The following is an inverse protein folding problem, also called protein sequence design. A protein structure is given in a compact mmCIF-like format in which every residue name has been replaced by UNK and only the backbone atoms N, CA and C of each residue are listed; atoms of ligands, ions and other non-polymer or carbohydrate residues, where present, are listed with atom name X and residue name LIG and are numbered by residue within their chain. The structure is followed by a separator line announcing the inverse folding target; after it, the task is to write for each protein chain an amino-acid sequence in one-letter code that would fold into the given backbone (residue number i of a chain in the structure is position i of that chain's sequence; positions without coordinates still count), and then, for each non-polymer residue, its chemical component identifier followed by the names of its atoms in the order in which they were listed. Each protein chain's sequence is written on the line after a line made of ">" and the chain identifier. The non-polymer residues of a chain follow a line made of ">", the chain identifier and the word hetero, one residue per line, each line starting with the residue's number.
data_IF_782887623391
#
_entry.id   IF_782887623391
#
_cell.length_a   1.000
_cell.length_b   1.000
_cell.length_c   1.000
_cell.angle_alpha   90.00
_cell.angle_beta   90.00
_cell.angle_gamma   90.00
#
_symmetry.space_group_name_H-M   'P 1'
#
loop_
_entity.id
_entity.type
_entity.pdbx_description
1 polymer ?
#
# COMPACT_ATOMS: atom_id res chain seq x y z
N UNK A 1 -6.09 -13.11 -20.28
CA UNK A 1 -6.47 -11.61 -20.18
C UNK A 1 -5.64 -11.32 -18.95
N UNK A 2 -4.92 -10.86 -18.31
CA UNK A 2 -4.31 -10.37 -16.95
C UNK A 2 -5.43 -9.62 -16.04
N UNK A 3 -6.20 -10.69 -15.19
CA UNK A 3 -7.34 -10.20 -14.61
C UNK A 3 -6.17 -8.79 -13.36
N UNK A 4 -6.86 -7.47 -13.73
CA UNK A 4 -5.89 -6.56 -12.57
C UNK A 4 -6.44 -7.04 -11.16
N UNK A 5 -5.29 -7.30 -10.42
CA UNK A 5 -5.16 -7.27 -9.07
C UNK A 5 -6.06 -5.78 -8.05
N UNK A 6 -7.37 -5.88 -8.38
CA UNK A 6 -8.04 -5.01 -8.02
C UNK A 6 -8.47 -4.51 -6.46
N UNK A 7 -7.69 -3.89 -5.32
CA UNK A 7 -7.84 -3.81 -4.37
C UNK A 7 -9.32 -3.08 -3.92
N UNK A 8 -10.07 -4.37 -2.98
CA UNK A 8 -11.13 -3.63 -2.46
C UNK A 8 -11.03 -2.70 -1.61
N UNK A 9 -12.53 -1.96 -0.86
CA UNK A 9 -12.23 -1.01 0.18
C UNK A 9 -11.32 -1.75 1.29
N UNK A 10 -11.79 -2.82 1.60
CA UNK A 10 -11.37 -3.70 2.86
C UNK A 10 -9.86 -4.24 2.83
N UNK A 11 -9.23 -4.21 1.49
CA UNK A 11 -7.90 -4.58 0.96
C UNK A 11 -7.21 -3.13 0.76
N UNK A 12 -7.31 -1.81 0.45
CA UNK A 12 -7.27 -0.61 1.17
C UNK A 12 -6.88 0.04 2.61
N UNK A 13 -7.17 -0.32 3.05
CA UNK A 13 -7.35 -0.34 4.62
C UNK A 13 -6.42 -1.30 5.35
N UNK A 14 -6.37 -2.75 4.71
CA UNK A 14 -5.18 -3.90 5.32
C UNK A 14 -3.73 -3.65 4.80
N UNK A 15 -4.08 -2.89 3.69
CA UNK A 15 -2.72 -2.02 2.77
C UNK A 15 -2.09 -0.72 3.63
N UNK A 16 -3.03 0.13 4.21
CA UNK A 16 -2.78 1.29 5.35
C UNK A 16 -2.06 1.00 5.98
N UNK A 17 -2.61 -0.34 7.16
CA UNK A 17 -2.15 -1.10 8.12
C UNK A 17 -0.52 -1.54 7.68
N UNK A 18 -0.51 -2.19 7.23
CA UNK A 18 1.27 -2.81 6.19
C UNK A 18 2.19 -1.79 6.16
N UNK A 19 1.43 -0.12 5.38
CA UNK A 19 2.19 0.27 5.22
C UNK A 19 2.69 1.31 6.40
N UNK A 20 2.12 1.66 7.09
CA UNK A 20 2.48 2.50 8.85
C UNK A 20 3.53 1.19 9.37
N UNK A 21 3.16 0.07 9.99
CA UNK A 21 3.99 -1.40 9.71
C UNK A 21 5.23 -1.23 9.09
N UNK A 22 5.46 -1.23 8.33
CA UNK A 22 7.07 -1.38 7.22
C UNK A 22 7.78 -0.10 7.79
N UNK A 23 7.04 1.06 7.72
CA UNK A 23 7.75 2.56 8.03
C UNK A 23 8.38 2.02 9.49
N UNK A 24 7.44 1.89 10.83
CA UNK A 24 7.66 1.61 12.03
C UNK A 24 8.66 0.29 12.19
N UNK A 25 8.56 -0.41 11.39
CA UNK A 25 9.82 -1.53 10.92
C UNK A 25 11.16 -1.11 11.00
N UNK A 26 10.96 0.01 9.67
CA UNK A 26 12.23 0.61 9.06
C UNK A 26 12.89 1.46 9.88
N UNK A 27 12.34 2.26 11.14
CA UNK A 27 13.05 3.40 11.99
C UNK A 27 13.39 2.68 13.05
N UNK A 28 12.88 1.28 13.59
CA UNK A 28 13.49 0.70 14.52
C UNK A 28 14.53 -0.56 14.04
N UNK A 29 14.84 -0.49 12.59
CA UNK A 29 16.09 -1.60 11.88
C UNK A 29 17.49 -0.61 12.27
N UNK A 30 18.37 -1.64 12.99
CA UNK A 30 19.81 -0.61 13.09
C UNK A 30 20.61 -0.62 11.72
N UNK A 31 20.55 -1.08 11.14
CA UNK A 31 21.52 -1.81 9.41
C UNK A 31 19.99 -1.30 8.25
N UNK A 32 21.43 -0.86 7.54
CA UNK A 32 20.95 0.12 6.11
C UNK A 32 19.99 -0.74 5.03
N UNK A 33 20.15 -1.98 4.61
CA UNK A 33 19.95 -3.17 4.05
C UNK A 33 18.40 -3.51 4.85
N UNK A 34 18.16 -3.79 5.66
CA UNK A 34 16.88 -4.52 6.50
C UNK A 34 16.03 -2.51 6.48
N UNK A 35 16.69 -2.03 7.05
CA UNK A 35 15.85 -0.19 6.79
C UNK A 35 15.50 -0.29 5.43
N UNK A 36 16.09 -0.15 4.31
CA UNK A 36 16.02 -0.59 2.70
C UNK A 36 14.99 -1.48 2.34
N UNK A 37 14.52 -2.31 2.64
CA UNK A 37 14.05 -3.63 2.29
C UNK A 37 12.21 -3.54 3.25
N UNK A 38 12.07 -2.51 4.45
CA UNK A 38 11.06 -2.17 4.78
C UNK A 38 10.99 -1.18 4.04
N UNK A 39 11.89 0.04 3.69
CA UNK A 39 11.18 0.96 3.04
C UNK A 39 10.41 0.98 1.33
N UNK A 40 10.86 -0.06 1.00
CA UNK A 40 10.52 -1.11 -0.14
C UNK A 40 9.40 -1.44 -0.28
N UNK A 41 9.15 -2.41 1.06
CA UNK A 41 7.84 -2.82 1.05
C UNK A 41 6.54 -1.56 1.64
N UNK A 42 6.77 -0.62 2.38
CA UNK A 42 5.84 0.29 2.70
C UNK A 42 5.72 1.47 1.54
N UNK A 43 6.88 1.53 0.09
CA UNK A 43 6.60 2.01 -0.97
C UNK A 43 5.42 1.50 -1.89
N UNK A 44 5.94 -0.38 -2.06
CA UNK A 44 4.61 -1.11 -2.70
C UNK A 44 3.16 -0.74 -1.77
N UNK A 45 3.13 -0.87 -0.79
CA UNK A 45 1.72 -0.81 -0.24
C UNK A 45 1.15 0.84 -0.50
N UNK A 46 1.96 2.06 -0.56
CA UNK A 46 1.28 3.18 -0.86
C UNK A 46 1.20 3.04 -2.61
N UNK A 47 1.73 2.52 -3.03
CA UNK A 47 0.89 2.18 -4.09
C UNK A 47 -0.22 1.82 -4.35
N UNK A 48 -0.43 0.95 -3.92
CA UNK A 48 -1.90 -0.33 -3.69
C UNK A 48 -2.38 0.45 -3.19
N UNK A 49 -2.45 1.60 -2.07
CA UNK A 49 -3.40 2.36 -1.24
C UNK A 49 -3.76 3.11 -2.28
N UNK A 50 -2.73 4.01 -3.09
CA UNK A 50 -3.40 4.73 -4.47
C UNK A 50 -4.35 4.28 -5.36
N UNK A 51 -4.04 3.14 -5.86
CA UNK A 51 -4.85 2.31 -7.21
C UNK A 51 -5.69 2.19 -6.20
N UNK A 52 -6.57 1.50 -4.86
CA UNK A 52 -7.84 1.42 -4.50
C UNK A 52 -8.17 2.73 -4.82
N UNK A 53 -7.84 3.92 -3.24
CA UNK A 53 -8.43 5.03 -4.00
C UNK A 53 -8.38 5.46 -4.86
N UNK A 54 -8.15 5.60 -5.80
CA UNK A 54 -8.14 5.88 -7.41
C UNK A 54 -9.57 5.04 -7.98
N UNK A 55 -9.75 4.24 -7.75
CA UNK A 55 -10.78 3.42 -8.17
C UNK A 55 -11.95 3.48 -7.49
N UNK A 56 -12.42 3.76 -6.12
CA UNK A 56 -13.32 4.06 -4.92
C UNK A 56 -13.77 5.55 -5.65
N UNK A 57 -12.52 6.28 -5.77
CA UNK A 57 -13.42 7.81 -6.98
C UNK A 57 -13.75 7.80 -8.15
N UNK A 58 -13.42 6.49 -8.91
CA UNK A 58 -14.19 6.53 -10.63
C UNK A 58 -15.61 6.07 -9.68
N UNK A 59 -15.50 5.15 -8.96
CA UNK A 59 -16.59 4.12 -8.87
C UNK A 59 -17.61 5.04 -8.32
N UNK A 60 -17.55 6.36 -7.60
CA UNK A 60 -18.45 7.62 -7.32
C UNK A 60 -18.80 7.76 -8.20
N UNK A 61 -18.15 8.78 -9.52
CA UNK A 61 -18.73 9.83 -10.51
C UNK A 61 -20.02 8.90 -10.39
N UNK A 62 -21.25 9.98 -10.64
CA UNK A 62 -22.26 10.06 -11.14
C UNK A 62 -22.64 9.94 -12.73
N UNK A 63 -23.05 9.36 -13.55
CA UNK A 63 -23.24 8.78 -14.75
C UNK A 63 -24.35 9.88 -15.50
#
# INVERSE_FOLDING_TARGET
>A
MREAFMPTHAETQFYIHRERQERALADRTPNSDGRRVHLDMARRYAKLIAEGEAQEADDRRPS
#
